data_IF_998673762248
#
_entry.id   IF_998673762248
#
_cell.length_a   1.000
_cell.length_b   1.000
_cell.length_c   1.000
_cell.angle_alpha   90.00
_cell.angle_beta   90.00
_cell.angle_gamma   90.00
#
_symmetry.space_group_name_H-M   'P 1'
#
loop_
_entity.id
_entity.type
_entity.pdbx_description
1 polymer ?
#
# COMPACT_ATOMS: atom_id res chain seq x y z
N UNK A 1 23.91 0.96 13.80
CA UNK A 1 24.55 1.62 12.46
C UNK A 1 24.92 0.33 11.48
N UNK A 2 23.81 0.35 10.31
CA UNK A 2 24.19 0.01 9.28
C UNK A 2 23.27 0.50 8.49
N UNK A 3 23.77 1.62 7.26
CA UNK A 3 23.32 1.93 5.83
C UNK A 3 22.47 0.90 5.08
N UNK A 4 21.23 1.28 5.24
CA UNK A 4 20.50 0.20 3.75
C UNK A 4 20.26 1.60 3.02
N UNK A 5 21.00 1.54 1.94
CA UNK A 5 20.64 2.37 1.04
C UNK A 5 20.37 1.36 0.18
N UNK A 6 18.84 0.98 0.06
CA UNK A 6 18.56 0.01 -1.10
C UNK A 6 17.92 0.95 -2.16
N UNK A 7 18.50 0.75 -3.13
CA UNK A 7 17.67 0.86 -4.56
C UNK A 7 16.38 1.32 -5.07
N UNK A 8 16.26 2.89 -5.15
CA UNK A 8 15.34 3.12 -5.88
C UNK A 8 15.00 3.09 -7.23
N UNK A 9 15.16 1.25 -7.59
CA UNK A 9 14.79 0.88 -8.84
C UNK A 9 13.48 1.61 -9.21
N UNK A 10 13.02 2.62 -10.13
CA UNK A 10 11.30 2.80 -10.66
C UNK A 10 11.34 2.21 -11.19
N UNK A 11 10.30 1.03 -10.60
CA UNK A 11 9.74 0.34 -11.86
C UNK A 11 8.58 1.43 -12.39
N UNK A 12 7.98 0.93 -13.55
CA UNK A 12 7.06 2.20 -13.72
C UNK A 12 5.52 2.04 -13.21
N UNK A 13 5.69 0.65 -12.58
CA UNK A 13 4.81 0.48 -12.03
C UNK A 13 4.03 1.02 -10.33
N UNK A 14 3.83 2.29 -10.47
CA UNK A 14 3.07 3.06 -9.21
C UNK A 14 4.20 2.46 -8.06
N UNK A 15 5.14 3.39 -7.36
CA UNK A 15 5.95 2.92 -6.19
C UNK A 15 4.68 3.41 -5.06
N UNK A 16 4.58 2.46 -4.39
CA UNK A 16 4.21 2.27 -2.81
C UNK A 16 4.45 2.44 -1.69
N UNK A 17 5.04 3.54 -1.27
CA UNK A 17 5.61 4.29 0.16
C UNK A 17 4.79 3.74 1.32
N UNK A 18 5.18 3.23 2.00
CA UNK A 18 5.09 2.52 3.29
C UNK A 18 5.80 3.51 4.71
N UNK A 19 5.09 4.30 5.39
CA UNK A 19 5.78 5.44 6.76
C UNK A 19 5.07 4.46 7.78
N UNK A 20 6.08 3.99 8.97
CA UNK A 20 5.81 3.47 10.18
C UNK A 20 6.48 4.47 10.76
N UNK A 21 5.15 4.84 12.17
CA UNK A 21 5.78 6.10 13.64
C UNK A 21 4.93 5.48 14.60
N UNK A 22 5.24 5.76 15.46
CA UNK A 22 4.67 6.15 16.94
C UNK A 22 3.40 6.96 17.00
N UNK A 23 3.91 8.23 16.37
CA UNK A 23 2.99 9.26 16.75
C UNK A 23 2.27 10.00 15.24
N UNK A 24 1.32 10.00 15.13
CA UNK A 24 0.82 11.02 13.97
C UNK A 24 1.58 12.17 13.36
N UNK A 25 1.79 13.18 14.56
CA UNK A 25 2.81 14.45 14.07
C UNK A 25 4.10 13.94 13.47
N UNK A 26 4.66 12.82 13.99
CA UNK A 26 5.79 12.24 13.48
C UNK A 26 5.62 11.51 11.93
N UNK A 27 4.37 10.50 11.65
CA UNK A 27 4.36 10.22 10.64
C UNK A 27 4.45 10.95 9.70
N UNK A 28 3.29 12.38 9.46
CA UNK A 28 3.13 13.44 9.01
C UNK A 28 4.39 14.29 8.36
N UNK A 29 5.25 14.41 9.39
CA UNK A 29 6.58 15.40 9.07
C UNK A 29 7.62 14.10 8.40
N UNK A 30 7.63 13.24 8.56
CA UNK A 30 8.29 12.19 7.90
C UNK A 30 7.95 11.85 6.52
N UNK A 31 6.40 12.05 6.70
CA UNK A 31 5.80 11.15 5.28
C UNK A 31 5.94 13.02 4.36
N UNK A 32 6.18 14.11 4.52
CA UNK A 32 6.24 15.36 3.44
C UNK A 32 7.72 15.41 3.50
N UNK A 33 8.79 15.00 4.42
CA UNK A 33 9.94 15.02 4.12
C UNK A 33 10.47 13.89 2.89
N UNK A 34 9.87 12.76 2.97
CA UNK A 34 10.28 12.39 1.59
C UNK A 34 9.29 12.35 0.46
N UNK A 35 8.09 13.00 0.75
CA UNK A 35 7.17 13.63 -0.79
C UNK A 35 8.25 14.78 -1.47
N UNK A 36 8.82 15.59 -0.55
CA UNK A 36 9.39 16.52 -0.70
C UNK A 36 10.51 15.73 -1.66
N UNK A 37 11.37 15.27 -1.30
CA UNK A 37 12.62 14.64 -1.53
C UNK A 37 12.51 13.75 -3.01
N UNK A 38 10.99 13.17 -2.99
CA UNK A 38 10.03 12.27 -4.28
C UNK A 38 10.50 13.63 -5.21
N UNK A 39 9.41 14.54 -4.80
CA UNK A 39 9.58 15.92 -5.67
C UNK A 39 10.57 16.38 -6.46
N UNK A 40 11.71 16.40 -5.59
CA UNK A 40 12.91 16.85 -6.35
C UNK A 40 13.31 15.60 -7.04
N UNK A 41 13.74 15.04 -6.72
CA UNK A 41 14.20 13.38 -7.27
C UNK A 41 13.29 13.35 -8.93
N UNK A 42 12.13 13.43 -8.51
CA UNK A 42 11.42 14.01 -10.17
C UNK A 42 11.75 14.53 -10.92
N UNK A 43 11.31 15.64 -10.70
CA UNK A 43 11.64 17.25 -11.56
C UNK A 43 13.46 16.86 -12.04
N UNK A 44 14.24 16.76 -11.53
CA UNK A 44 15.45 16.22 -11.74
C UNK A 44 15.49 15.08 -12.69
N UNK A 45 15.05 14.34 -12.62
CA UNK A 45 14.42 13.11 -13.56
C UNK A 45 13.39 13.68 -14.52
N UNK A 46 13.12 14.42 -14.89
CA UNK A 46 11.95 15.21 -15.79
C UNK A 46 10.93 14.01 -15.95
N UNK A 47 10.18 13.90 -14.50
CA UNK A 47 9.77 13.02 -14.26
C UNK A 47 8.17 14.21 -13.56
N UNK A 48 6.88 13.80 -14.21
CA UNK A 48 5.84 14.93 -13.20
C UNK A 48 4.86 13.79 -12.21
N UNK A 49 5.13 13.94 -11.24
CA UNK A 49 3.99 12.97 -10.47
C UNK A 49 3.09 13.55 -10.51
N UNK A 50 1.70 12.88 -10.91
CA UNK A 50 0.03 13.50 -11.08
C UNK A 50 -0.25 13.51 -9.94
N UNK A 51 -0.40 14.49 -8.80
CA UNK A 51 -0.91 14.77 -7.27
C UNK A 51 -2.30 14.14 -7.17
N UNK A 52 -3.30 14.05 -8.10
CA UNK A 52 -4.53 13.66 -8.30
C UNK A 52 -4.66 12.23 -8.35
N UNK A 53 -3.66 11.55 -9.00
CA UNK A 53 -3.62 10.27 -8.90
C UNK A 53 -3.10 9.57 -7.64
N UNK A 54 -1.83 10.37 -7.09
CA UNK A 54 -1.20 9.76 -6.23
C UNK A 54 -2.60 9.94 -4.97
N UNK A 55 -2.08 9.05 -4.08
CA UNK A 55 -3.32 9.16 -3.07
C UNK A 55 -2.47 8.20 -1.54
N UNK A 56 -3.39 8.90 -0.39
CA UNK A 56 -2.35 8.28 1.03
C UNK A 56 -3.38 7.79 1.33
N UNK A 57 -3.29 6.56 2.45
CA UNK A 57 -4.41 5.67 2.86
C UNK A 57 -3.47 5.65 4.54
N UNK A 58 -3.92 6.41 5.86
CA UNK A 58 -3.87 6.30 6.90
C UNK A 58 -4.14 4.96 7.41
N UNK A 59 -3.54 4.15 7.76
CA UNK A 59 -3.76 2.36 8.44
C UNK A 59 -3.81 3.01 10.51
N UNK A 60 -5.45 2.32 10.68
CA UNK A 60 -6.13 2.97 11.96
C UNK A 60 -6.98 1.70 12.35
N UNK A 61 -6.79 1.40 13.82
CA UNK A 61 -8.02 0.54 14.58
C UNK A 61 -8.80 1.24 14.24
N UNK A 62 -10.06 0.74 14.27
CA UNK A 62 -11.44 1.35 14.21
C UNK A 62 -11.92 2.11 15.27
N UNK A 63 -11.46 1.82 16.51
CA UNK A 63 -11.34 2.87 17.39
C UNK A 63 -10.61 3.90 17.91
N UNK A 64 -10.07 4.07 17.02
CA UNK A 64 -9.02 5.05 17.01
C UNK A 64 -9.06 6.06 16.24
N UNK A 65 -9.53 7.17 16.40
CA UNK A 65 -9.64 8.46 15.97
C UNK A 65 -8.54 9.16 15.41
N UNK A 66 -8.53 9.38 13.98
CA UNK A 66 -6.97 10.09 13.78
C UNK A 66 -7.37 11.69 12.57
N UNK A 67 -6.98 12.38 14.04
CA UNK A 67 -6.77 13.67 13.57
C UNK A 67 -5.65 14.33 13.27
N UNK A 68 -5.10 14.61 12.36
CA UNK A 68 -4.17 14.99 11.57
C UNK A 68 -3.98 16.22 11.34
N UNK A 69 -3.55 16.97 11.96
CA UNK A 69 -3.50 18.64 12.24
C UNK A 69 -3.07 19.23 10.83
N UNK A 70 -2.55 18.47 9.84
CA UNK A 70 -2.39 18.80 8.87
C UNK A 70 -2.21 18.17 7.47
N UNK A 71 -1.95 18.62 6.54
CA UNK A 71 -2.03 18.19 5.13
C UNK A 71 -0.65 17.32 4.59
N UNK A 72 -0.93 16.72 3.97
CA UNK A 72 0.20 15.80 2.98
C UNK A 72 0.27 16.63 1.77
N UNK A 73 1.47 16.95 1.55
CA UNK A 73 1.84 18.33 0.52
C UNK A 73 2.96 17.01 -0.13
N UNK A 74 3.05 17.45 -1.95
CA UNK A 74 3.90 17.17 -2.93
C UNK A 74 4.34 18.40 -3.46
N UNK A 75 5.52 18.69 -3.24
CA UNK A 75 5.59 20.33 -3.96
C UNK A 75 4.46 21.24 -3.00
N UNK A 76 3.96 21.93 -4.27
CA UNK A 76 2.36 22.49 -4.03
C UNK A 76 1.33 21.92 -4.27
N UNK A 77 1.23 20.98 -4.47
CA UNK A 77 0.04 19.76 -4.34
C UNK A 77 -0.65 19.54 -3.14
N UNK A 78 -1.50 19.12 -2.76
CA UNK A 78 -2.16 18.62 -1.85
C UNK A 78 -2.37 17.02 -2.16
N UNK A 79 -2.13 16.20 -1.41
CA UNK A 79 -2.16 14.47 -1.78
C UNK A 79 -3.56 14.43 -1.00
N UNK A 80 -4.55 14.13 -1.46
CA UNK A 80 -5.78 13.05 -0.67
C UNK A 80 -5.53 11.82 -0.13
N UNK A 81 -5.85 12.14 0.79
CA UNK A 81 -6.44 11.05 2.05
C UNK A 81 -7.48 10.49 1.60
N UNK A 82 -7.81 8.99 1.53
CA UNK A 82 -8.51 7.91 1.14
C UNK A 82 -8.96 7.09 2.38
N UNK A 83 -10.00 6.04 2.18
CA UNK A 83 -10.45 5.16 3.42
C UNK A 83 -9.87 4.19 2.43
N UNK A 84 -9.77 4.05 1.08
CA UNK A 84 -9.53 2.85 0.58
C UNK A 84 -8.26 3.11 -0.87
N UNK A 85 -7.75 2.47 -1.16
CA UNK A 85 -6.97 2.38 -2.38
C UNK A 85 -6.78 1.12 -3.10
N UNK A 86 -7.15 0.74 -4.52
CA UNK A 86 -6.49 -0.16 -5.06
C UNK A 86 -5.40 -0.29 -5.80
N UNK A 87 -4.36 -0.99 -5.92
CA UNK A 87 -3.16 -0.89 -6.45
C UNK A 87 -2.66 -2.89 -6.83
N UNK A 88 -2.46 -2.73 -7.86
CA UNK A 88 -2.34 -4.37 -8.60
C UNK A 88 -2.73 -5.46 -8.07
N UNK A 89 -4.45 -5.23 -7.99
CA UNK A 89 -5.08 -6.43 -7.33
C UNK A 89 -5.18 -6.25 -6.19
N UNK A 90 -4.47 -5.68 -5.52
CA UNK A 90 -4.40 -5.92 -3.52
C UNK A 90 -5.16 -3.84 -3.78
N UNK A 91 -5.95 -4.27 -2.32
CA UNK A 91 -7.01 -3.34 -1.84
C UNK A 91 -6.35 -2.71 -0.18
N UNK A 92 -6.00 -1.58 -0.20
CA UNK A 92 -5.55 -0.86 1.04
C UNK A 92 -6.72 -0.26 1.37
N UNK A 93 -7.20 -0.54 3.09
CA UNK A 93 -8.12 -0.20 3.63
C UNK A 93 -7.44 0.85 4.73
N UNK A 94 -7.67 1.95 5.38
CA UNK A 94 -7.46 2.55 6.26
C UNK A 94 -7.81 1.64 7.56
N UNK A 95 -8.69 1.02 7.49
CA UNK A 95 -9.34 -0.12 8.80
C UNK A 95 -8.78 -1.37 7.91
N UNK A 96 -7.55 -1.67 8.56
CA UNK A 96 -7.08 -3.24 8.06
C UNK A 96 -7.08 -4.31 9.22
N UNK A 97 -9.17 -4.43 8.53
CA UNK A 97 -9.78 -5.79 8.78
C UNK A 97 -9.19 -6.55 8.16
N UNK A 98 -8.05 -7.07 8.54
CA UNK A 98 -7.32 -8.57 8.00
C UNK A 98 -8.85 -9.74 7.89
N UNK A 99 -9.60 -9.71 8.41
CA UNK A 99 -10.55 -10.43 8.44
C UNK A 99 -11.07 -10.87 6.74
N UNK A 100 -11.47 -9.26 6.13
CA UNK A 100 -11.56 -9.96 4.89
C UNK A 100 -10.89 -10.28 4.02
N UNK A 101 -9.85 -9.53 3.71
CA UNK A 101 -8.30 -10.21 3.28
C UNK A 101 -8.31 -11.72 3.47
N UNK A 102 -8.19 -11.90 4.82
CA UNK A 102 -7.73 -13.63 4.88
C UNK A 102 -8.73 -14.06 4.65
N UNK A 103 -10.39 -13.82 4.67
CA UNK A 103 -11.22 -14.74 4.10
C UNK A 103 -11.42 -14.99 2.53
N UNK A 104 -10.55 -14.38 1.98
CA UNK A 104 -10.53 -13.55 0.41
C UNK A 104 -8.87 -14.60 0.16
N UNK A 105 -7.90 -14.77 0.69
CA UNK A 105 -6.84 -15.28 0.73
C UNK A 105 -6.77 -16.80 1.13
N UNK A 106 -7.81 -17.17 2.14
CA UNK A 106 -8.23 -18.28 2.28
C UNK A 106 -8.97 -19.11 1.84
N UNK A 107 -9.93 -18.89 1.17
CA UNK A 107 -10.75 -19.06 -0.18
C UNK A 107 -10.11 -19.30 -1.34
N UNK A 108 -9.35 -18.31 -1.91
CA UNK A 108 -8.80 -18.94 -2.90
C UNK A 108 -7.49 -20.05 -2.84
N UNK A 109 -7.09 -20.37 -1.55
CA UNK A 109 -5.73 -21.18 -1.27
C UNK A 109 -7.10 -22.53 -0.98
N UNK A 110 -8.13 -22.26 -0.18
CA UNK A 110 -8.87 -23.36 -0.32
C UNK A 110 -9.64 -23.92 -1.64
N UNK A 111 -9.92 -23.19 -3.02
CA UNK A 111 -10.20 -23.52 -4.24
C UNK A 111 -9.39 -24.24 -4.74
N UNK A 112 -7.73 -23.89 -4.78
CA UNK A 112 -6.89 -24.35 -5.54
C UNK A 112 -6.77 -25.98 -4.52
N UNK A 113 -6.54 -26.12 -3.42
CA UNK A 113 -6.90 -27.55 -2.72
C UNK A 113 -7.97 -28.26 -3.15
N UNK A 114 -8.70 -27.92 -3.05
CA UNK A 114 -9.88 -28.99 -3.46
C UNK A 114 -9.67 -29.05 -4.73
N UNK A 115 -9.54 -28.30 -5.72
CA UNK A 115 -9.30 -28.46 -7.38
C UNK A 115 -8.29 -29.40 -7.62
N UNK A 116 -7.14 -29.77 -6.48
CA UNK A 116 -6.35 -30.76 -6.57
C UNK A 116 -6.29 -31.76 -5.93
N UNK A 117 -7.48 -31.68 -5.60
CA UNK A 117 -7.88 -33.05 -4.64
C UNK A 117 -8.62 -34.00 -5.62
N UNK A 118 -9.79 -33.15 -6.26
CA UNK A 118 -10.85 -33.49 -7.00
C UNK A 118 -10.05 -34.42 -8.26
N UNK A 119 -9.09 -33.66 -8.58
CA UNK A 119 -8.21 -33.93 -9.73
C UNK A 119 -7.43 -35.53 -9.12
N UNK A 120 -6.85 -35.39 -7.81
CA UNK A 120 -6.31 -36.61 -7.83
C UNK A 120 -7.51 -37.95 -7.42
N UNK A 121 -8.32 -37.66 -6.82
CA UNK A 121 -9.77 -38.27 -6.54
C UNK A 121 -10.54 -39.43 -7.69
N UNK A 122 -10.43 -37.95 -9.29
CA UNK A 122 -10.79 -38.49 -10.64
C UNK A 122 -9.73 -39.69 -11.19
N UNK A 123 -8.66 -39.12 -11.05
CA UNK A 123 -7.35 -40.05 -11.40
C UNK A 123 -6.88 -41.03 -10.92
N UNK A 124 -7.26 -41.47 -9.67
CA UNK A 124 -7.34 -42.63 -8.93
C UNK A 124 -8.96 -43.90 -9.02
N UNK A 125 -9.79 -43.04 -9.78
CA UNK A 125 -10.90 -44.18 -9.95
C UNK A 125 -11.13 -44.49 -11.79
N UNK A 126 -9.81 -43.95 -11.99
CA UNK A 126 -9.78 -44.62 -13.70
C UNK A 126 -8.45 -45.37 -13.80
N UNK A 127 -8.36 -45.77 -12.93
CA UNK A 127 -7.24 -47.32 -12.88
C UNK A 127 -8.09 -48.43 -12.29
#
# INVERSE_FOLDING_TARGET
MLTALQSFLPTPTTPLCFFISLNATQLQTKANNVLETLNEWSMLNSLTINSTKTKAVIFRAKNQNYNMDGDLLIGASKIKIVASVKSLGIIFEEHINWTKHSDLVTSRVARVCRNSCQVAIRLAHHH
#
